data_IF_532448402197
#
_entry.id   IF_532448402197
#
_cell.length_a   1.000
_cell.length_b   1.000
_cell.length_c   1.000
_cell.angle_alpha   90.00
_cell.angle_beta   90.00
_cell.angle_gamma   90.00
#
_symmetry.space_group_name_H-M   'P 1'
#
loop_
_entity.id
_entity.type
_entity.pdbx_description
1 polymer ?
#
# COMPACT_ATOMS: atom_id res chain seq x y z
N UNK A 1 15.42 25.47 18.70
CA UNK A 1 14.54 25.39 17.19
C UNK A 1 14.24 27.26 17.23
N UNK A 2 14.69 27.58 16.45
CA UNK A 2 13.98 29.43 15.95
C UNK A 2 13.04 28.82 15.49
N UNK A 3 12.08 30.02 15.53
CA UNK A 3 10.76 30.31 15.15
C UNK A 3 10.71 31.67 14.47
N UNK A 4 10.34 32.02 13.45
CA UNK A 4 10.86 33.43 12.70
C UNK A 4 9.51 34.19 12.87
N UNK A 5 8.18 33.51 12.65
CA UNK A 5 7.10 33.92 12.70
C UNK A 5 6.28 32.68 13.35
N UNK A 6 5.58 33.12 14.60
CA UNK A 6 4.90 32.71 15.94
C UNK A 6 3.37 32.42 15.22
N UNK A 7 2.83 33.32 14.61
CA UNK A 7 1.45 33.22 14.23
C UNK A 7 1.50 32.37 13.21
N UNK A 8 2.55 32.16 12.24
CA UNK A 8 2.58 31.16 11.30
C UNK A 8 2.55 29.70 12.15
N UNK A 9 3.43 29.28 13.32
CA UNK A 9 4.02 28.25 13.99
C UNK A 9 2.23 27.47 14.67
N UNK A 10 1.53 28.57 15.40
CA UNK A 10 0.24 28.31 15.80
C UNK A 10 -0.48 28.03 14.81
N UNK A 11 -1.04 28.41 13.81
CA UNK A 11 -1.63 27.78 12.89
C UNK A 11 -1.49 26.68 12.06
N UNK A 12 -0.06 26.65 11.97
CA UNK A 12 0.07 25.40 11.37
C UNK A 12 0.10 23.84 12.46
N UNK A 13 0.01 24.75 13.61
CA UNK A 13 0.13 23.09 14.97
C UNK A 13 -1.06 22.65 15.02
N UNK A 14 -2.27 23.69 14.76
CA UNK A 14 -3.69 23.65 14.60
C UNK A 14 -4.10 23.04 13.97
N UNK A 15 -3.43 22.75 12.81
CA UNK A 15 -3.52 21.51 11.44
C UNK A 15 -3.27 20.44 11.71
N UNK A 16 -1.85 20.71 11.74
CA UNK A 16 -1.24 19.44 12.10
C UNK A 16 -1.47 18.50 12.95
N UNK A 17 -1.13 19.24 14.39
CA UNK A 17 -0.84 18.58 15.47
C UNK A 17 0.49 18.40 16.10
N UNK A 18 0.79 18.92 17.29
CA UNK A 18 1.99 19.34 17.76
C UNK A 18 3.23 17.23 17.77
N UNK A 19 2.36 16.72 18.07
CA UNK A 19 2.50 15.39 17.75
C UNK A 19 3.12 14.80 16.71
N UNK A 20 2.60 15.28 15.41
CA UNK A 20 2.61 14.33 14.26
C UNK A 20 3.98 15.38 13.47
N UNK A 21 3.90 16.83 14.00
CA UNK A 21 5.07 17.89 13.74
C UNK A 21 6.57 17.16 14.50
N UNK A 22 6.70 16.84 15.55
CA UNK A 22 7.56 16.12 16.08
C UNK A 22 8.29 15.19 15.54
N UNK A 23 7.31 14.25 14.94
CA UNK A 23 7.51 13.13 14.34
C UNK A 23 8.58 13.38 13.22
N UNK A 24 8.50 14.90 12.06
CA UNK A 24 9.70 14.93 11.30
C UNK A 24 10.77 16.40 12.09
N UNK A 25 10.58 16.97 13.73
CA UNK A 25 11.60 17.62 13.82
C UNK A 25 12.55 16.81 14.46
N UNK A 26 12.43 15.47 14.81
CA UNK A 26 12.94 14.36 15.63
C UNK A 26 14.87 14.16 14.95
N UNK A 27 14.36 14.27 13.47
CA UNK A 27 15.80 14.19 12.34
C UNK A 27 16.68 15.35 12.22
N UNK A 28 16.18 16.53 12.87
CA UNK A 28 16.83 17.51 13.46
C UNK A 28 17.22 18.16 14.57
N UNK A 29 16.96 17.10 15.35
CA UNK A 29 17.42 16.58 16.73
C UNK A 29 18.69 16.58 16.81
N UNK A 30 19.77 16.61 18.03
CA UNK A 30 21.08 16.06 18.29
C UNK A 30 20.92 14.43 19.04
N UNK A 31 21.77 13.81 18.61
CA UNK A 31 21.53 12.42 19.32
C UNK A 31 23.40 11.92 19.91
N UNK A 32 22.98 11.81 20.69
CA UNK A 32 24.32 11.53 21.78
C UNK A 32 24.24 9.85 21.94
N UNK A 33 25.80 9.33 21.85
CA UNK A 33 25.38 7.91 22.36
C UNK A 33 24.08 6.59 21.84
N UNK A 34 23.74 7.28 20.86
CA UNK A 34 22.44 6.44 20.77
C UNK A 34 20.99 7.32 21.04
N UNK A 35 21.16 7.84 22.33
CA UNK A 35 20.43 8.65 22.74
C UNK A 35 19.69 10.00 22.51
N UNK A 36 18.51 10.02 22.78
CA UNK A 36 17.82 11.61 22.53
C UNK A 36 18.53 12.70 23.48
N UNK A 37 18.67 13.65 23.07
CA UNK A 37 19.54 14.88 23.69
C UNK A 37 18.20 16.22 24.28
N UNK A 38 17.01 15.67 23.25
CA UNK A 38 15.60 17.20 22.87
C UNK A 38 16.36 18.41 22.59
N UNK A 39 17.75 18.34 22.16
CA UNK A 39 18.55 19.54 21.68
C UNK A 39 18.16 19.61 20.19
N UNK A 40 17.80 20.12 19.63
CA UNK A 40 17.89 20.69 18.25
C UNK A 40 19.19 21.27 17.77
N UNK A 41 19.50 20.60 16.44
CA UNK A 41 20.81 21.13 15.66
C UNK A 41 20.73 22.44 15.89
N UNK A 42 22.13 23.30 15.79
CA UNK A 42 22.04 24.82 15.23
C UNK A 42 21.33 25.24 14.11
N UNK A 43 20.19 26.54 13.86
CA UNK A 43 19.90 26.73 12.81
C UNK A 43 18.67 26.16 12.60
N UNK A 44 18.34 25.12 13.20
CA UNK A 44 17.00 24.19 12.79
C UNK A 44 16.00 25.04 13.09
N UNK A 45 15.32 26.09 12.01
CA UNK A 45 13.88 26.61 12.17
C UNK A 45 12.82 25.59 12.16
N UNK A 46 11.88 26.93 12.89
CA UNK A 46 10.10 25.76 12.79
C UNK A 46 9.92 25.31 10.98
N UNK A 47 10.02 26.41 10.35
CA UNK A 47 10.07 25.92 8.89
C UNK A 47 10.75 25.04 8.17
N UNK A 48 12.10 24.68 8.50
CA UNK A 48 12.62 23.88 7.79
C UNK A 48 11.97 22.38 8.24
N UNK A 49 11.20 22.32 9.31
CA UNK A 49 10.70 20.80 10.04
C UNK A 49 9.21 20.41 9.14
N UNK A 50 8.84 21.99 9.23
CA UNK A 50 7.33 22.71 8.29
C UNK A 50 7.22 21.78 6.76
N UNK A 51 8.71 21.95 6.17
CA UNK A 51 9.01 22.26 4.68
C UNK A 51 9.41 20.92 4.47
N UNK A 52 9.90 19.89 5.19
CA UNK A 52 10.40 18.69 5.52
C UNK A 52 8.78 17.92 5.70
N UNK A 53 8.04 18.22 6.24
CA UNK A 53 6.35 17.67 6.56
C UNK A 53 5.74 17.57 5.07
N UNK A 54 5.53 18.90 4.64
CA UNK A 54 5.03 19.48 3.36
C UNK A 54 5.81 18.14 1.64
N UNK A 55 7.21 18.84 2.43
CA UNK A 55 8.02 17.38 1.49
C UNK A 55 7.25 15.91 1.44
N UNK A 56 7.33 15.78 2.64
CA UNK A 56 6.78 13.95 2.71
C UNK A 56 5.26 13.98 2.49
N UNK A 57 4.38 15.11 2.40
CA UNK A 57 2.93 15.04 1.79
C UNK A 57 2.96 15.03 0.28
N UNK A 58 3.78 15.89 -0.51
CA UNK A 58 3.81 15.89 -1.87
C UNK A 58 4.34 14.22 -2.67
N UNK A 59 5.27 13.83 -1.81
CA UNK A 59 5.96 12.30 -1.80
C UNK A 59 4.64 11.46 -2.21
N UNK A 60 3.78 11.67 -0.58
CA UNK A 60 3.00 10.48 -0.47
C UNK A 60 1.60 11.00 -1.75
N UNK A 61 1.48 11.47 -1.66
CA UNK A 61 0.26 12.23 -2.97
C UNK A 61 0.91 11.83 -4.20
N UNK A 62 2.05 12.09 -4.71
CA UNK A 62 2.87 11.58 -6.14
C UNK A 62 2.58 9.83 -5.92
N UNK A 63 3.34 9.16 -5.11
CA UNK A 63 3.12 7.96 -5.04
C UNK A 63 1.94 7.12 -4.75
N UNK A 64 0.75 7.90 -3.95
CA UNK A 64 -0.58 7.27 -4.39
C UNK A 64 -1.65 7.14 -5.38
N UNK A 65 -1.00 8.23 -5.92
CA UNK A 65 -1.52 8.62 -7.85
C UNK A 65 -1.16 7.39 -8.66
N UNK A 66 0.15 7.39 -8.46
CA UNK A 66 1.12 6.42 -9.51
C UNK A 66 0.62 4.70 -8.77
N UNK A 67 0.40 4.39 -7.37
CA UNK A 67 0.27 2.97 -7.03
C UNK A 67 -1.38 2.81 -7.37
N UNK A 68 -2.38 3.50 -7.77
CA UNK A 68 -3.62 3.55 -7.93
C UNK A 68 -3.96 2.67 -9.20
N UNK A 69 -3.22 3.47 -10.47
CA UNK A 69 -2.95 2.45 -11.81
C UNK A 69 -2.10 1.28 -11.57
N UNK A 70 -1.30 0.93 -10.76
CA UNK A 70 -1.41 -0.59 -10.34
C UNK A 70 -2.14 -1.33 -10.00
N UNK A 71 -2.41 -0.49 -8.84
CA UNK A 71 -3.65 -1.18 -8.05
C UNK A 71 -4.83 -2.27 -8.93
N UNK A 72 -4.97 -0.93 -10.04
CA UNK A 72 -6.13 -1.16 -10.40
C UNK A 72 -6.25 -2.16 -11.21
N UNK A 73 -4.88 -2.49 -12.31
CA UNK A 73 -4.26 -2.80 -13.45
C UNK A 73 -4.17 -4.80 -12.91
N UNK A 74 -3.68 -4.23 -11.75
CA UNK A 74 -3.36 -6.13 -10.67
C UNK A 74 -4.48 -6.50 -10.56
N UNK A 75 -5.39 -5.70 -10.23
CA UNK A 75 -6.92 -6.83 -9.40
C UNK A 75 -7.63 -6.53 -11.04
N UNK A 76 -7.56 -6.27 -11.81
CA UNK A 76 -8.60 -6.57 -13.36
C UNK A 76 -7.20 -7.96 -13.72
N UNK A 77 -6.31 -7.57 -14.13
CA UNK A 77 -5.36 -8.74 -14.26
C UNK A 77 -5.66 -10.34 -13.72
N UNK A 78 -5.67 -10.30 -12.36
CA UNK A 78 -5.92 -11.25 -11.80
C UNK A 78 -7.56 -11.80 -12.11
N UNK A 79 -8.09 -10.60 -11.77
CA UNK A 79 -9.96 -11.65 -11.91
C UNK A 79 -9.34 -12.19 -12.86
N UNK A 80 -9.40 -11.32 -14.38
CA UNK A 80 -9.41 -11.78 -15.59
C UNK A 80 -8.95 -12.96 -15.86
N UNK A 81 -7.42 -13.29 -15.81
CA UNK A 81 -6.55 -14.97 -15.99
C UNK A 81 -7.18 -15.72 -14.99
N UNK A 82 -7.72 -15.11 -13.66
CA UNK A 82 -8.78 -16.02 -12.79
C UNK A 82 -9.82 -16.56 -13.12
N UNK A 83 -10.81 -15.84 -13.26
CA UNK A 83 -12.02 -16.27 -14.09
C UNK A 83 -12.13 -17.06 -15.46
N UNK A 84 -11.17 -16.76 -16.26
CA UNK A 84 -11.22 -17.45 -17.66
C UNK A 84 -10.31 -18.76 -17.48
N UNK A 85 -9.25 -19.07 -16.51
CA UNK A 85 -8.73 -20.47 -16.31
C UNK A 85 -9.95 -21.84 -15.51
N UNK A 86 -10.02 -20.83 -14.34
CA UNK A 86 -11.19 -21.65 -13.24
C UNK A 86 -12.56 -21.71 -14.18
N UNK A 87 -13.09 -21.31 -15.22
CA UNK A 87 -14.27 -20.69 -15.75
C UNK A 87 -15.53 -20.63 -14.62
N UNK A 88 -15.05 -20.21 -13.20
CA UNK A 88 -15.65 -19.88 -12.54
C UNK A 88 -15.88 -18.13 -11.81
N UNK A 89 -16.43 -17.87 -11.93
CA UNK A 89 -17.20 -16.57 -12.08
C UNK A 89 -16.82 -15.73 -10.20
N UNK A 90 -16.93 -16.82 -9.30
CA UNK A 90 -17.07 -16.90 -7.74
C UNK A 90 -15.71 -17.52 -7.19
N UNK A 91 -14.58 -17.52 -8.34
CA UNK A 91 -13.46 -18.20 -7.95
C UNK A 91 -12.61 -18.15 -6.68
N UNK A 92 -12.60 -16.87 -5.68
CA UNK A 92 -11.81 -16.35 -5.12
C UNK A 92 -12.97 -16.71 -3.46
N UNK A 93 -14.04 -17.10 -3.54
CA UNK A 93 -14.89 -17.85 -2.60
C UNK A 93 -14.97 -19.33 -2.50
N UNK A 94 -13.58 -19.58 -3.22
CA UNK A 94 -13.48 -21.59 -3.43
C UNK A 94 -12.27 -21.36 -3.15
N UNK A 95 -11.75 -22.41 -1.63
CA UNK A 95 -10.66 -22.56 -1.64
C UNK A 95 -9.76 -23.43 -2.65
N UNK A 96 -10.04 -23.66 -3.31
CA UNK A 96 -9.62 -24.98 -4.36
C UNK A 96 -8.10 -24.36 -5.14
N UNK A 97 -8.01 -22.76 -4.98
CA UNK A 97 -6.93 -22.14 -6.23
C UNK A 97 -6.14 -21.69 -5.46
N UNK A 98 -6.06 -21.96 -3.80
CA UNK A 98 -4.91 -20.87 -2.38
C UNK A 98 -4.96 -22.09 -2.03
N UNK A 99 -3.35 -22.17 -1.15
CA UNK A 99 -2.58 -23.25 -0.20
C UNK A 99 -3.08 -23.04 0.64
N UNK A 100 -2.88 -24.17 1.66
CA UNK A 100 -3.75 -24.55 2.68
C UNK A 100 -3.02 -23.48 4.00
N UNK A 101 -2.14 -22.84 3.83
CA UNK A 101 -1.57 -21.55 4.37
C UNK A 101 -2.30 -20.26 4.04
N UNK A 102 -3.13 -20.02 3.74
CA UNK A 102 -3.83 -18.31 3.11
C UNK A 102 -5.33 -19.21 4.48
N UNK A 103 -5.59 -18.17 5.08
CA UNK A 103 -6.60 -18.37 5.83
C UNK A 103 -8.01 -17.98 5.27
N UNK A 104 -8.41 -18.86 4.29
CA UNK A 104 -9.48 -18.51 2.85
C UNK A 104 -10.70 -18.68 3.92
N UNK A 105 -11.12 -18.79 5.46
CA UNK A 105 -12.10 -18.75 6.15
C UNK A 105 -12.25 -16.80 7.02
N UNK A 106 -10.81 -16.77 6.83
CA UNK A 106 -10.85 -15.28 7.56
C UNK A 106 -11.27 -14.60 6.30
N UNK A 107 -10.64 -14.64 5.24
CA UNK A 107 -10.63 -13.79 4.03
C UNK A 107 -12.30 -13.92 3.56
N UNK A 108 -12.78 -15.25 3.61
CA UNK A 108 -14.19 -15.12 3.70
C UNK A 108 -15.04 -13.95 3.94
N UNK A 109 -15.44 -14.23 5.48
CA UNK A 109 -15.62 -13.14 6.99
C UNK A 109 -15.25 -11.69 6.74
N UNK A 110 -14.14 -11.53 5.68
CA UNK A 110 -13.81 -10.20 5.67
C UNK A 110 -14.33 -9.63 4.64
N UNK A 111 -14.37 -10.49 3.56
CA UNK A 111 -15.66 -10.28 2.63
C UNK A 111 -16.94 -10.05 3.08
N UNK A 112 -17.80 -10.84 3.50
CA UNK A 112 -18.90 -10.76 3.67
C UNK A 112 -19.18 -9.46 4.89
N UNK A 113 -18.10 -9.21 5.43
CA UNK A 113 -18.13 -8.01 6.03
C UNK A 113 -17.97 -6.49 5.26
N UNK A 114 -17.21 -6.76 4.38
CA UNK A 114 -16.99 -5.47 3.31
C UNK A 114 -18.56 -5.36 2.32
N UNK A 115 -19.13 -6.43 2.38
CA UNK A 115 -19.94 -6.31 1.46
C UNK A 115 -21.13 -6.04 2.16
N UNK A 116 -21.75 -6.45 3.55
CA UNK A 116 -22.80 -6.00 4.37
C UNK A 116 -22.61 -4.30 4.97
N UNK A 117 -21.55 -4.05 5.31
CA UNK A 117 -20.74 -2.31 4.91
C UNK A 117 -21.09 -1.55 4.48
N UNK A 118 -20.92 -2.11 2.84
CA UNK A 118 -20.75 -1.42 1.64
C UNK A 118 -22.22 -0.99 1.16
N UNK A 119 -21.79 1.28 1.07
CA UNK A 119 -22.88 1.68 0.27
C UNK A 119 -23.30 1.48 -1.07
N UNK A 120 -22.18 1.20 -1.73
CA UNK A 120 -22.06 1.00 -3.31
C UNK A 120 -23.21 0.39 -4.13
N UNK A 121 -23.77 1.13 -4.33
CA UNK A 121 -25.62 0.94 -5.54
C UNK A 121 -25.14 -0.38 -6.26
N UNK A 122 -24.15 -0.75 -6.83
CA UNK A 122 -24.34 -2.22 -7.65
C UNK A 122 -23.73 -3.97 -6.79
N UNK A 123 -23.25 -2.90 -5.06
CA UNK A 123 -23.82 -4.56 -4.60
C UNK A 123 -25.22 -4.54 -4.01
N UNK A 124 -26.13 -3.17 -3.10
CA UNK A 124 -27.12 -3.18 -2.65
C UNK A 124 -28.11 -3.87 -3.82
N UNK A 125 -27.93 -3.19 -4.91
CA UNK A 125 -29.11 -4.26 -6.23
C UNK A 125 -28.45 -5.21 -6.55
N UNK A 126 -27.29 -5.95 -6.44
CA UNK A 126 -27.17 -7.49 -6.12
C UNK A 126 -27.98 -7.96 -5.11
N UNK A 127 -27.52 -7.99 -4.00
CA UNK A 127 -28.02 -8.31 -3.15
C UNK A 127 -29.56 -8.45 -2.71
N UNK A 128 -30.31 -7.42 -3.16
CA UNK A 128 -31.86 -6.99 -3.12
C UNK A 128 -32.21 -8.49 -4.46
N UNK A 129 -31.50 -8.12 -5.99
CA UNK A 129 -31.81 -9.29 -6.83
C UNK A 129 -31.38 -10.86 -6.88
N UNK A 130 -30.83 -10.86 -6.53
CA UNK A 130 -30.11 -12.48 -6.03
C UNK A 130 -29.72 -13.45 -4.52
N UNK A 131 -30.70 -14.12 -4.15
CA UNK A 131 -30.87 -14.85 -2.88
C UNK A 131 -29.45 -15.96 -3.59
N UNK A 132 -29.24 -16.56 -4.22
CA UNK A 132 -27.95 -17.21 -4.75
C UNK A 132 -27.25 -17.07 -6.07
N UNK A 133 -26.16 -16.89 -6.08
CA UNK A 133 -24.97 -17.36 -5.16
C UNK A 133 -25.19 -16.01 -3.70
N UNK A 134 -25.22 -16.08 -2.77
CA UNK A 134 -25.37 -15.27 -1.94
C UNK A 134 -24.26 -13.70 -1.59
N UNK A 135 -23.13 -14.49 -2.14
CA UNK A 135 -21.96 -13.26 -2.18
C UNK A 135 -21.58 -13.16 -3.88
N UNK A 136 -21.39 -11.95 -4.15
CA UNK A 136 -20.94 -11.15 -5.64
C UNK A 136 -20.25 -12.13 -6.24
N UNK A 137 -20.21 -12.03 -7.46
CA UNK A 137 -19.02 -12.53 -8.79
C UNK A 137 -17.37 -11.90 -8.22
N UNK A 138 -17.16 -12.36 -8.35
CA UNK A 138 -15.23 -11.52 -7.88
C UNK A 138 -14.91 -10.23 -8.95
N UNK A 139 -15.61 -10.06 -10.34
CA UNK A 139 -15.55 -8.62 -10.78
C UNK A 139 -16.02 -7.62 -9.75
N UNK A 140 -17.32 -7.77 -8.99
CA UNK A 140 -18.03 -7.36 -7.79
C UNK A 140 -17.10 -7.05 -6.90
N UNK A 141 -16.41 -8.03 -6.43
CA UNK A 141 -15.68 -8.38 -5.57
C UNK A 141 -14.09 -7.39 -5.05
N UNK A 142 -13.39 -7.61 -6.67
CA UNK A 142 -12.33 -6.44 -7.02
C UNK A 142 -12.44 -4.87 -6.60
N UNK A 143 -13.96 -4.65 -6.88
CA UNK A 143 -14.05 -3.40 -6.11
C UNK A 143 -14.16 -2.83 -4.75
N UNK A 144 -14.86 -3.64 -4.14
CA UNK A 144 -15.06 -3.49 -2.48
C UNK A 144 -13.95 -4.30 -1.86
N UNK A 145 -13.49 -5.21 -2.24
CA UNK A 145 -12.18 -5.67 -1.40
C UNK A 145 -10.41 -5.16 -1.71
N UNK A 146 -9.69 -4.95 -0.16
CA UNK A 146 -8.83 -4.15 -0.04
C UNK A 146 -7.34 -5.02 -1.00
N UNK A 147 -7.08 -4.26 -1.26
CA UNK A 147 -5.62 -4.44 -2.38
C UNK A 147 -4.78 -5.26 -1.34
N UNK A 148 -4.38 -4.98 -0.35
CA UNK A 148 -4.06 -6.10 0.60
C UNK A 148 -4.23 -7.28 1.23
N UNK A 149 -5.93 -7.32 0.78
CA UNK A 149 -6.13 -9.33 0.33
C UNK A 149 -6.20 -10.00 -0.68
N UNK A 150 -6.04 -8.84 -1.80
CA UNK A 150 -5.92 -9.83 -3.36
C UNK A 150 -4.07 -9.79 -3.11
N UNK A 151 -3.32 -9.30 -2.97
CA UNK A 151 -2.11 -8.92 -2.56
C UNK A 151 -1.64 -10.42 -2.07
N UNK A 152 -2.42 -11.07 -0.45
CA UNK A 152 -2.45 -11.90 -0.03
C UNK A 152 -3.10 -13.21 -0.83
N UNK A 153 -4.08 -13.03 -1.86
CA UNK A 153 -4.81 -13.71 -2.50
C UNK A 153 -3.70 -14.45 -4.09
N UNK A 154 -3.15 -13.57 -4.31
CA UNK A 154 -2.39 -13.85 -5.10
C UNK A 154 -0.75 -14.35 -5.09
N UNK A 155 -0.48 -13.85 -3.53
CA UNK A 155 1.04 -14.50 -3.16
C UNK A 155 0.34 -16.43 -2.89
N UNK A 156 -1.17 -16.65 -2.62
CA UNK A 156 -1.06 -17.52 -2.00
C UNK A 156 -1.97 -18.80 -3.15
N UNK A 157 -2.08 -18.38 -4.60
CA UNK A 157 -2.64 -19.24 -5.62
C UNK A 157 -1.23 -20.25 -5.85
N UNK A 158 -1.98 -21.29 -5.77
CA UNK A 158 -1.44 -23.38 -6.35
C UNK A 158 -0.84 -22.70 -7.63
N UNK A 159 -2.08 -22.35 -8.81
CA UNK A 159 -1.61 -22.30 -10.15
C UNK A 159 0.05 -21.34 -10.70
N UNK A 160 0.77 -22.09 -10.96
CA UNK A 160 2.32 -21.38 -11.52
C UNK A 160 1.72 -20.68 -12.44
N UNK A 161 1.08 -21.23 -13.46
CA UNK A 161 0.75 -20.64 -15.02
C UNK A 161 -0.26 -19.52 -14.60
N UNK A 162 -0.95 -19.65 -14.15
CA UNK A 162 -2.03 -18.37 -13.97
C UNK A 162 -1.05 -17.30 -13.52
N UNK A 163 0.18 -17.42 -12.59
CA UNK A 163 0.89 -16.33 -11.52
C UNK A 163 1.74 -15.49 -12.86
N UNK A 164 2.30 -17.13 -13.74
CA UNK A 164 3.15 -16.50 -14.93
C UNK A 164 2.52 -15.26 -15.85
N UNK A 165 1.25 -15.69 -16.07
CA UNK A 165 0.48 -15.26 -17.16
C UNK A 165 -0.13 -13.68 -16.22
N UNK A 166 -0.28 -13.59 -15.59
CA UNK A 166 -0.33 -11.97 -14.73
C UNK A 166 0.90 -11.42 -14.67
N UNK A 167 2.02 -12.01 -14.21
CA UNK A 167 2.87 -11.48 -14.56
C UNK A 167 3.47 -10.98 -15.45
N UNK A 168 3.94 -11.87 -16.36
CA UNK A 168 3.51 -11.26 -17.71
C UNK A 168 3.08 -10.03 -18.32
N UNK A 169 1.84 -9.39 -18.11
CA UNK A 169 1.01 -8.46 -18.19
C UNK A 169 1.95 -7.18 -17.84
N UNK A 170 3.01 -7.25 -17.08
CA UNK A 170 3.60 -6.36 -15.63
C UNK A 170 5.24 -6.43 -16.50
N UNK A 171 5.51 -7.48 -17.79
CA UNK A 171 6.61 -7.78 -18.19
C UNK A 171 7.94 -8.00 -16.98
N UNK A 172 7.39 -8.88 -15.84
CA UNK A 172 8.09 -8.99 -14.42
C UNK A 172 7.78 -10.94 -14.32
N UNK A 173 8.77 -11.26 -13.63
CA UNK A 173 8.78 -12.34 -13.29
C UNK A 173 7.45 -12.79 -11.93
N UNK A 174 7.33 -13.70 -11.80
CA UNK A 174 6.23 -14.21 -10.64
C UNK A 174 6.37 -13.67 -9.24
N UNK A 175 7.62 -14.39 -9.12
CA UNK A 175 8.30 -13.89 -7.54
C UNK A 175 8.70 -12.63 -7.33
N UNK A 176 9.06 -11.60 -8.74
CA UNK A 176 9.11 -10.74 -8.53
C UNK A 176 7.77 -9.50 -8.36
N UNK A 177 6.81 -9.65 -9.31
CA UNK A 177 5.19 -9.39 -8.95
C UNK A 177 4.84 -9.50 -7.33
N UNK A 178 4.76 -10.79 -6.99
CA UNK A 178 4.47 -11.13 -5.70
C UNK A 178 4.97 -10.26 -4.06
N UNK A 179 6.55 -10.15 -4.39
CA UNK A 179 7.38 -9.42 -3.74
C UNK A 179 6.88 -7.87 -3.92
N UNK A 180 6.95 -7.00 -5.05
CA UNK A 180 6.89 -5.57 -5.35
C UNK A 180 5.02 -5.62 -4.82
N UNK A 181 4.06 -5.99 -5.35
CA UNK A 181 3.20 -5.91 -4.89
C UNK A 181 2.73 -5.90 -3.40
N UNK A 182 3.19 -6.94 -2.78
CA UNK A 182 3.17 -6.47 -1.09
C UNK A 182 4.07 -5.21 -0.87
N UNK A 183 5.16 -4.92 -1.36
CA UNK A 183 5.53 -4.02 -1.07
C UNK A 183 4.86 -2.78 -1.17
N UNK A 184 4.21 -2.49 -2.57
CA UNK A 184 3.27 -1.86 -2.88
C UNK A 184 2.38 -1.28 -1.81
N UNK A 185 1.68 -2.42 -1.63
CA UNK A 185 0.56 -2.36 -0.55
C UNK A 185 0.80 -1.83 0.81
N UNK A 186 2.32 -2.25 1.35
CA UNK A 186 2.70 -1.35 2.00
C UNK A 186 2.75 0.08 2.10
N UNK A 187 3.75 0.57 1.07
CA UNK A 187 3.48 2.04 1.16
C UNK A 187 2.43 2.84 0.70
N UNK A 188 1.34 2.08 0.03
CA UNK A 188 0.03 2.27 0.06
C UNK A 188 -0.59 2.57 1.11
N UNK A 189 -0.86 1.91 2.05
CA UNK A 189 -1.30 1.58 3.51
C UNK A 189 -0.87 3.21 3.84
N UNK A 190 0.46 3.12 4.01
CA UNK A 190 1.28 4.45 4.80
C UNK A 190 0.70 5.82 4.15
N UNK A 191 0.58 6.02 2.66
CA UNK A 191 0.04 7.00 2.34
C UNK A 191 -1.52 6.71 2.28
N UNK A 192 -2.15 6.44 2.65
CA UNK A 192 -3.85 6.20 2.88
C UNK A 192 -4.02 6.60 4.05
N UNK A 193 -2.98 6.41 5.17
CA UNK A 193 -3.42 6.72 6.83
C UNK A 193 -2.21 8.17 6.75
N UNK A 194 -1.78 8.60 5.91
CA UNK A 194 -1.06 9.91 6.16
C UNK A 194 0.48 9.69 7.09
N UNK A 195 0.96 8.56 7.12
CA UNK A 195 2.12 7.43 7.54
C UNK A 195 3.25 8.64 7.42
N UNK A 196 4.10 8.78 8.11
CA UNK A 196 5.16 9.40 7.82
C UNK A 196 6.36 7.81 6.67
N UNK A 197 6.66 8.69 5.31
CA UNK A 197 7.32 7.80 4.64
C UNK A 197 8.40 7.99 4.31
N UNK A 198 9.28 9.83 4.22
CA UNK A 198 10.40 10.18 4.23
C UNK A 198 11.00 9.67 5.25
N UNK A 199 12.21 8.80 5.14
CA UNK A 199 13.11 7.90 6.40
C UNK A 199 12.06 7.17 6.89
N UNK A 200 11.18 6.52 6.38
CA UNK A 200 10.97 5.13 6.90
C UNK A 200 11.86 4.01 6.35
N UNK A 201 11.69 3.17 7.34
CA UNK A 201 12.24 1.73 6.80
C UNK A 201 10.89 0.95 6.61
N UNK A 202 10.64 0.40 5.35
CA UNK A 202 9.76 -0.60 4.54
C UNK A 202 10.14 -1.56 5.77
N UNK A 203 8.81 -2.37 6.59
CA UNK A 203 9.14 -3.45 7.04
C UNK A 203 9.04 -4.60 6.04
N UNK A 204 8.44 -4.24 4.55
CA UNK A 204 8.31 -5.10 3.60
C UNK A 204 9.18 -4.89 2.11
N UNK A 205 10.57 -4.96 2.08
CA UNK A 205 11.07 -4.58 1.24
C UNK A 205 11.29 -5.38 -0.17
N UNK A 206 10.90 -4.55 -1.15
CA UNK A 206 10.76 -5.25 -2.34
C UNK A 206 11.97 -6.25 -2.74
N UNK A 207 11.75 -7.51 -3.76
CA UNK A 207 12.75 -7.64 -4.01
C UNK A 207 13.51 -7.11 -5.01
N UNK A 208 15.21 -7.23 -5.02
CA UNK A 208 16.19 -6.50 -6.12
C UNK A 208 16.59 -6.89 -6.84
N UNK A 209 16.83 -6.94 -8.84
CA UNK A 209 17.05 -8.11 -8.87
C UNK A 209 19.08 -7.39 -8.97
N UNK A 210 19.77 -8.09 -9.38
CA UNK A 210 21.70 -8.01 -9.88
C UNK A 210 21.70 -6.73 -10.57
N UNK A 211 20.60 -6.97 -11.60
CA UNK A 211 20.85 -5.38 -12.58
C UNK A 211 20.11 -4.42 -11.93
N UNK A 212 19.58 -4.69 -11.30
CA UNK A 212 19.10 -2.94 -10.65
C UNK A 212 19.57 -2.74 -9.06
N UNK A 213 20.48 -3.71 -8.43
CA UNK A 213 21.42 -3.66 -7.72
C UNK A 213 22.69 -2.52 -8.21
N UNK A 214 23.09 -3.19 -9.38
CA UNK A 214 24.39 -2.55 -9.78
C UNK A 214 23.69 -0.97 -10.59
N UNK A 215 22.42 -0.78 -10.72
CA UNK A 215 22.04 0.44 -11.56
C UNK A 215 22.06 1.70 -10.38
N UNK A 216 21.19 0.78 -9.09
CA UNK A 216 21.49 1.65 -7.69
C UNK A 216 22.84 2.54 -6.87
N UNK A 217 23.57 0.88 -7.11
CA UNK A 217 24.80 1.49 -6.84
C UNK A 217 25.62 2.87 -7.48
N UNK A 218 25.78 2.29 -9.09
CA UNK A 218 26.33 3.41 -10.14
C UNK A 218 25.71 4.78 -9.99
N UNK A 219 24.28 4.55 -8.97
CA UNK A 219 23.71 6.05 -9.25
C UNK A 219 24.18 6.59 -7.54
N UNK A 220 24.85 5.83 -6.69
CA UNK A 220 25.34 6.27 -5.20
C UNK A 220 26.42 6.99 -5.28
N UNK A 221 27.34 6.36 -6.35
CA UNK A 221 28.87 6.56 -6.21
C UNK A 221 28.78 8.12 -7.14
N UNK A 222 28.04 8.86 -7.69
CA UNK A 222 28.26 9.63 -8.64
C UNK A 222 27.55 10.89 -7.36
N UNK A 223 27.40 10.79 -6.08
CA UNK A 223 26.81 11.88 -5.34
C UNK A 223 27.88 11.79 -4.37
#
# INVERSE_FOLDING_TARGET
MIIHDKSFAINFLNKVSYYRFVGYALHFEKFENRKRTHRYKPETSFENVVDLYNFDDKLRTILFDAITHIEVAFRTQLNLHMSLNSKDSHWPLSKKHVNAQFKHDKFLSDVEREINRSNEIFIKSYLRKYSEPTLPASWMLIEIISFGSWSKIYKSLENKDIKKDIANYFEIKPFLLESWIQSITTVRNICAHHGRLWNSSLTIKPSITNNMQKTYDTKQRKK
#
